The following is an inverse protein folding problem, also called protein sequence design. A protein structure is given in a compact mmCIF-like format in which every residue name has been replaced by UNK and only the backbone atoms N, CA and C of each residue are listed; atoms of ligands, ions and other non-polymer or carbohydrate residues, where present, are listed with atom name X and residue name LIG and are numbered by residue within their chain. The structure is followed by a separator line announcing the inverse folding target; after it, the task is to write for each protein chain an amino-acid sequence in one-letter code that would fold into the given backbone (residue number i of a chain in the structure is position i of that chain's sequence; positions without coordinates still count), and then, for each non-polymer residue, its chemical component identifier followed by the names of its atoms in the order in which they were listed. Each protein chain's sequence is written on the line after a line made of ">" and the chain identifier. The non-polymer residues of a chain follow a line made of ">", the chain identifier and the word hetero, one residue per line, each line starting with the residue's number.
data_IF_253134748269
#
_entry.id   IF_253134748269
#
_cell.length_a   1.000
_cell.length_b   1.000
_cell.length_c   1.000
_cell.angle_alpha   90.00
_cell.angle_beta   90.00
_cell.angle_gamma   90.00
#
_symmetry.space_group_name_H-M   'P 1'
#
loop_
_entity.id
_entity.type
_entity.pdbx_description
1 polymer ?
#
# COMPACT_ATOMS: atom_id res chain seq x y z
N UNK A 1 -9.35 5.94 19.60
CA UNK A 1 -9.10 4.47 20.12
C UNK A 1 -8.18 3.93 19.09
N UNK A 2 -6.80 3.45 19.90
CA UNK A 2 -5.80 3.16 19.26
C UNK A 2 -5.56 2.51 18.36
N UNK A 3 -5.73 2.48 17.11
CA UNK A 3 -5.84 1.10 16.19
C UNK A 3 -4.54 1.05 15.72
N UNK A 4 -4.20 -0.40 16.50
CA UNK A 4 -2.70 -0.39 16.23
C UNK A 4 -2.90 -2.45 15.52
N UNK A 5 -2.12 -2.66 14.76
CA UNK A 5 -2.02 -3.44 14.31
C UNK A 5 -0.69 -4.48 14.61
N UNK A 6 -1.00 -5.78 15.08
CA UNK A 6 -0.01 -6.82 14.59
C UNK A 6 0.86 -7.57 13.53
N UNK A 7 1.97 -7.46 12.90
CA UNK A 7 2.26 -8.17 11.93
C UNK A 7 2.99 -9.06 12.58
N UNK A 8 3.06 -10.56 12.13
CA UNK A 8 3.50 -11.58 12.02
C UNK A 8 3.90 -11.96 10.59
N UNK A 9 5.80 -11.90 10.02
CA UNK A 9 6.24 -12.12 9.03
C UNK A 9 6.80 -13.63 9.20
N UNK A 10 6.92 -14.36 7.94
CA UNK A 10 7.17 -15.51 8.51
C UNK A 10 8.28 -15.55 7.39
N UNK A 11 9.61 -16.25 7.45
CA UNK A 11 10.40 -16.11 6.89
C UNK A 11 10.64 -18.02 6.03
N UNK A 12 9.84 -17.75 4.57
CA UNK A 12 9.54 -19.17 3.91
C UNK A 12 8.16 -18.58 2.92
N UNK A 13 8.78 -19.60 1.53
CA UNK A 13 8.29 -19.38 0.61
C UNK A 13 6.86 -19.26 0.44
N UNK A 14 6.10 -18.35 -0.25
CA UNK A 14 4.92 -17.67 -0.19
C UNK A 14 3.74 -19.00 -0.80
N UNK A 15 4.20 -20.00 -1.14
CA UNK A 15 3.04 -21.32 -1.62
C UNK A 15 2.34 -21.68 -0.18
N UNK A 16 3.12 -22.35 0.85
CA UNK A 16 3.20 -22.19 2.17
C UNK A 16 1.00 -22.22 2.73
N UNK A 17 1.25 -20.89 2.09
CA UNK A 17 -0.01 -19.65 2.39
C UNK A 17 -1.30 -20.82 1.77
N UNK A 18 -1.24 -21.18 0.81
CA UNK A 18 -1.98 -21.76 -0.13
C UNK A 18 -3.01 -22.90 1.25
N UNK A 19 -1.79 -23.57 1.59
CA UNK A 19 -3.03 -24.15 2.82
C UNK A 19 -3.29 -23.31 4.22
N UNK A 20 -2.70 -22.49 4.12
CA UNK A 20 -3.24 -21.65 5.58
C UNK A 20 -4.04 -20.65 5.71
N UNK A 21 -4.28 -20.25 4.35
CA UNK A 21 -4.80 -18.79 3.91
C UNK A 21 -6.73 -19.21 4.95
N UNK A 22 -7.13 -19.76 4.42
CA UNK A 22 -8.44 -19.85 4.83
C UNK A 22 -8.92 -20.07 6.56
N UNK A 23 -7.47 -20.98 7.28
CA UNK A 23 -7.76 -20.74 8.68
C UNK A 23 -6.94 -19.44 9.37
N UNK A 24 -5.93 -18.94 8.48
CA UNK A 24 -5.38 -17.52 9.24
C UNK A 24 -6.86 -16.26 9.08
N UNK A 25 -7.59 -16.20 8.19
CA UNK A 25 -8.51 -16.02 8.18
C UNK A 25 -9.60 -15.95 8.58
N UNK A 26 -9.87 -17.11 9.24
CA UNK A 26 -10.91 -17.67 10.19
C UNK A 26 -10.21 -17.74 11.50
N UNK A 27 -9.13 -17.50 12.07
CA UNK A 27 -8.46 -17.01 13.27
C UNK A 27 -8.44 -15.43 13.42
N UNK A 28 -8.94 -14.48 12.29
CA UNK A 28 -8.89 -12.74 12.45
C UNK A 28 -8.31 -12.51 11.94
N UNK A 29 -6.73 -12.73 10.76
CA UNK A 29 -6.23 -12.01 10.16
C UNK A 29 -7.22 -11.41 9.07
N UNK A 30 -6.41 -9.90 9.06
CA UNK A 30 -7.16 -8.77 7.99
C UNK A 30 -6.32 -8.74 6.61
N UNK A 31 -5.54 -9.24 6.57
CA UNK A 31 -4.41 -9.10 5.64
C UNK A 31 -3.50 -10.33 5.54
N UNK A 32 -2.81 -10.81 4.68
CA UNK A 32 -1.50 -11.20 4.20
C UNK A 32 -0.55 -10.47 2.89
N UNK A 33 0.32 -10.02 3.21
CA UNK A 33 1.35 -9.70 1.97
C UNK A 33 2.12 -10.79 1.84
N UNK A 34 2.64 -11.07 0.20
CA UNK A 34 3.39 -11.89 0.20
C UNK A 34 4.67 -11.27 -1.02
N UNK A 35 5.65 -11.86 -0.45
CA UNK A 35 7.06 -11.92 -0.73
C UNK A 35 8.00 -12.75 -1.60
N UNK A 36 9.03 -13.21 -2.32
CA UNK A 36 9.58 -13.85 -2.88
C UNK A 36 9.71 -14.93 -1.64
N UNK A 37 10.45 -14.62 -0.49
CA UNK A 37 10.84 -15.76 0.70
C UNK A 37 10.31 -15.51 1.83
N UNK A 38 9.06 -14.92 1.85
CA UNK A 38 8.16 -14.25 2.97
C UNK A 38 6.80 -14.11 3.01
N UNK A 39 5.92 -14.39 4.50
CA UNK A 39 4.78 -13.56 4.23
C UNK A 39 4.64 -13.09 5.17
N UNK A 40 3.89 -12.20 4.99
CA UNK A 40 3.27 -11.13 6.55
C UNK A 40 1.97 -11.16 6.53
N UNK A 41 1.58 -11.51 7.69
CA UNK A 41 0.03 -11.72 8.01
C UNK A 41 -0.57 -9.92 9.59
N UNK A 42 -1.63 -9.63 8.62
CA UNK A 42 -1.77 -8.86 9.80
C UNK A 42 -3.29 -9.17 10.75
N UNK A 43 -2.95 -8.60 11.79
CA UNK A 43 -3.88 -8.89 12.78
C UNK A 43 -4.55 -7.50 13.69
N UNK A 44 -5.24 -7.28 14.14
CA UNK A 44 -5.68 -5.92 14.93
C UNK A 44 -5.35 -6.22 16.35
N UNK A 45 -4.73 -5.30 16.71
CA UNK A 45 -4.21 -5.80 18.06
C UNK A 45 -5.28 -6.32 19.09
N UNK A 46 -6.55 -5.75 19.18
CA UNK A 46 -7.38 -6.65 20.11
C UNK A 46 -7.78 -7.71 19.97
N UNK A 47 -7.21 -8.60 18.21
CA UNK A 47 -7.59 -10.12 18.18
C UNK A 47 -6.20 -10.49 19.05
N UNK A 48 -5.05 -9.97 18.91
CA UNK A 48 -3.55 -10.68 18.88
C UNK A 48 -3.75 -11.13 20.78
N UNK A 49 -3.74 -12.80 21.04
CA UNK A 49 -3.66 -12.86 22.13
C UNK A 49 -2.54 -14.37 22.22
N UNK A 50 -2.27 -15.11 23.12
CA UNK A 50 -1.42 -16.10 23.46
C UNK A 50 -1.81 -17.15 23.12
N UNK A 51 -2.74 -17.53 22.74
CA UNK A 51 -3.49 -18.64 22.27
C UNK A 51 -3.53 -18.38 20.85
N UNK A 52 -3.83 -17.54 20.09
CA UNK A 52 -3.35 -17.10 19.15
C UNK A 52 -1.98 -17.33 18.35
N UNK A 53 -1.49 -16.43 18.88
CA UNK A 53 0.19 -16.88 19.10
C UNK A 53 0.54 -18.44 19.05
N UNK A 54 0.34 -19.48 19.73
CA UNK A 54 0.06 -20.94 20.03
C UNK A 54 -0.27 -21.66 18.88
N UNK A 55 -1.60 -20.56 18.13
CA UNK A 55 -1.89 -21.28 17.12
C UNK A 55 -1.29 -21.67 15.82
N UNK A 56 -0.88 -20.59 15.89
CA UNK A 56 -0.36 -19.95 14.70
C UNK A 56 0.93 -20.50 14.68
N UNK A 57 2.17 -21.08 15.29
CA UNK A 57 3.06 -21.39 15.98
C UNK A 57 2.94 -23.22 15.13
N UNK A 58 1.73 -23.98 15.82
CA UNK A 58 1.19 -25.20 15.18
C UNK A 58 1.20 -25.16 14.11
N UNK A 59 0.19 -24.73 13.18
CA UNK A 59 0.17 -24.32 12.05
C UNK A 59 1.33 -24.15 11.10
N UNK A 60 2.10 -23.80 11.57
CA UNK A 60 3.45 -23.46 10.52
C UNK A 60 4.49 -24.62 11.07
N UNK A 61 4.19 -25.11 12.09
CA UNK A 61 5.11 -26.29 12.42
C UNK A 61 4.43 -27.82 11.46
N UNK A 62 3.28 -27.48 11.38
CA UNK A 62 2.71 -28.75 10.32
C UNK A 62 3.16 -28.24 8.89
N UNK A 63 3.18 -27.25 8.50
CA UNK A 63 2.74 -26.85 6.81
C UNK A 63 3.99 -27.02 6.40
N UNK A 64 5.25 -25.87 7.02
CA UNK A 64 6.52 -25.32 6.91
C UNK A 64 7.67 -26.89 7.27
N UNK A 65 8.69 -27.35 6.42
CA UNK A 65 9.22 -28.09 6.69
C UNK A 65 10.59 -27.38 7.40
N UNK A 66 11.28 -27.91 8.68
CA UNK A 66 12.47 -27.66 9.58
C UNK A 66 11.62 -26.31 10.30
N UNK A 67 10.28 -25.63 10.16
CA UNK A 67 10.25 -24.62 10.79
C UNK A 67 10.53 -24.65 12.12
N UNK A 68 11.40 -23.02 12.57
CA UNK A 68 11.97 -22.51 13.27
C UNK A 68 11.53 -21.04 13.96
N UNK A 69 11.19 -20.92 15.55
CA UNK A 69 10.70 -19.43 15.77
C UNK A 69 11.78 -18.42 15.59
N UNK A 70 13.19 -18.72 15.04
CA UNK A 70 13.91 -17.46 14.36
C UNK A 70 13.24 -17.23 13.10
N UNK A 71 12.66 -17.76 12.18
CA UNK A 71 11.57 -17.33 11.10
C UNK A 71 10.85 -16.49 11.52
N UNK A 72 10.21 -16.14 12.20
CA UNK A 72 9.38 -15.30 13.10
C UNK A 72 9.55 -14.13 13.38
N UNK A 73 9.48 -12.83 12.86
CA UNK A 73 9.24 -11.21 13.19
C UNK A 73 7.77 -11.21 13.50
N UNK A 74 7.40 -10.62 14.69
CA UNK A 74 6.23 -9.83 15.51
C UNK A 74 6.73 -8.36 16.04
N UNK A 75 5.80 -7.70 14.96
CA UNK A 75 6.14 -6.47 15.25
C UNK A 75 4.78 -5.77 15.20
N UNK A 76 4.44 -4.53 16.21
CA UNK A 76 3.41 -3.49 16.42
C UNK A 76 3.32 -2.81 15.70
N UNK A 77 2.32 -2.00 14.78
CA UNK A 77 2.27 -1.54 13.75
C UNK A 77 1.52 -0.55 14.18
N UNK A 78 1.77 1.11 14.16
CA UNK A 78 0.88 2.33 14.45
C UNK A 78 0.03 2.15 12.92
N UNK A 79 -1.56 2.58 13.45
CA UNK A 79 -1.89 2.48 11.68
C UNK A 79 -2.01 3.70 11.03
N UNK A 80 -1.09 3.90 10.01
CA UNK A 80 -0.51 4.67 9.03
C UNK A 80 -2.24 5.19 8.38
N UNK A 81 -2.24 6.38 8.26
CA UNK A 81 -3.60 6.81 7.16
C UNK A 81 -3.02 6.59 5.36
N UNK A 82 -2.72 5.73 5.29
CA UNK A 82 -2.43 5.18 3.56
C UNK A 82 -3.02 6.36 2.73
N UNK A 83 -4.03 6.64 2.72
CA UNK A 83 -4.61 7.62 1.64
C UNK A 83 -3.95 9.07 2.19
N UNK A 84 -4.08 9.58 3.10
CA UNK A 84 -3.12 10.89 3.56
C UNK A 84 -1.70 10.81 3.11
N UNK A 85 -1.27 9.77 3.43
CA UNK A 85 0.30 9.67 2.97
C UNK A 85 0.43 9.07 1.56
N UNK A 86 -0.83 8.69 0.81
CA UNK A 86 -0.77 8.28 -0.69
C UNK A 86 -0.76 9.97 -1.52
N UNK A 87 -1.95 11.11 -0.69
CA UNK A 87 -2.21 12.04 -1.33
C UNK A 87 -1.25 13.19 -1.11
N UNK A 88 -0.45 12.92 -0.12
CA UNK A 88 1.01 13.68 0.15
C UNK A 88 1.69 13.64 -1.09
N UNK A 89 2.07 12.25 -1.77
CA UNK A 89 2.87 12.13 -2.82
C UNK A 89 2.65 12.87 -4.12
N UNK A 90 1.54 13.49 -4.03
CA UNK A 90 0.62 14.01 -5.43
C UNK A 90 0.68 15.69 -4.96
N UNK A 91 1.78 15.95 -5.85
CA UNK A 91 1.84 17.89 -6.25
C UNK A 91 1.81 18.38 -6.63
N UNK A 92 1.03 19.87 -7.17
CA UNK A 92 0.76 20.44 -8.58
C UNK A 92 1.68 20.24 -8.91
N UNK A 93 2.64 19.74 -10.21
CA UNK A 93 3.33 19.93 -11.20
C UNK A 93 3.16 20.35 -12.41
N UNK A 94 4.27 21.34 -13.37
CA UNK A 94 4.10 21.71 -14.15
C UNK A 94 4.45 20.99 -15.66
N UNK A 95 3.37 21.24 -16.53
CA UNK A 95 3.99 20.39 -17.93
C UNK A 95 3.80 21.74 -19.09
N UNK A 96 4.85 21.68 -19.76
CA UNK A 96 5.50 22.96 -20.76
C UNK A 96 5.44 24.08 -19.84
N UNK A 97 4.77 25.18 -20.40
CA UNK A 97 4.94 26.60 -19.63
C UNK A 97 3.78 27.38 -19.22
N UNK A 98 2.39 26.80 -19.28
CA UNK A 98 1.33 27.39 -18.83
C UNK A 98 0.57 26.17 -18.40
N UNK A 99 1.08 24.71 -18.39
CA UNK A 99 -0.17 24.36 -17.89
C UNK A 99 0.11 23.25 -16.74
N UNK A 100 -0.25 23.27 -15.56
CA UNK A 100 -0.28 22.95 -14.27
C UNK A 100 -1.20 21.87 -14.22
N UNK A 101 -0.82 20.39 -13.65
CA UNK A 101 -1.64 19.97 -12.89
C UNK A 101 -1.87 19.57 -12.11
N UNK A 102 -2.71 19.02 -11.34
CA UNK A 102 -3.46 19.59 -9.71
C UNK A 102 -4.40 18.48 -9.50
N UNK A 103 -4.13 18.04 -8.67
CA UNK A 103 -4.65 16.93 -7.74
C UNK A 103 -5.93 17.92 -7.34
N UNK A 104 -6.89 17.05 -7.09
CA UNK A 104 -8.42 17.86 -6.94
C UNK A 104 -8.56 18.41 -4.77
N UNK A 105 -7.53 17.34 -4.26
CA UNK A 105 -7.18 17.47 -3.30
C UNK A 105 -6.22 18.69 -2.63
N UNK A 106 -5.54 19.23 -3.78
CA UNK A 106 -4.52 20.18 -3.41
C UNK A 106 -5.09 21.96 -3.59
N UNK A 107 -4.64 22.70 -2.67
CA UNK A 107 -4.75 24.25 -3.33
C UNK A 107 -3.57 24.61 -3.60
N UNK A 108 -3.64 25.27 -5.12
CA UNK A 108 -2.90 25.88 -5.82
C UNK A 108 -3.35 27.28 -6.60
N UNK A 109 -2.91 28.31 -6.33
CA UNK A 109 -2.78 29.51 -6.81
C UNK A 109 -2.34 30.08 -7.93
N UNK A 110 -2.74 29.91 -8.91
CA UNK A 110 -2.00 30.19 -10.30
C UNK A 110 -1.42 31.26 -10.47
N UNK A 111 -0.69 31.55 -11.28
CA UNK A 111 0.69 32.58 -11.63
C UNK A 111 -0.30 33.24 -12.73
N UNK A 112 -0.43 34.81 -13.27
CA UNK A 112 -0.59 35.05 -14.41
C UNK A 112 -0.35 34.21 -15.94
N UNK A 113 -1.54 33.80 -16.60
CA UNK A 113 -1.67 33.41 -17.67
C UNK A 113 -1.25 31.69 -17.46
N UNK A 114 -1.15 31.08 -16.31
CA UNK A 114 -1.21 29.22 -16.17
C UNK A 114 -2.63 29.02 -16.60
N UNK A 115 -3.10 27.91 -16.93
CA UNK A 115 -3.79 26.77 -16.78
C UNK A 115 -3.63 26.07 -16.40
N UNK A 116 -5.02 25.49 -15.25
CA UNK A 116 -5.02 24.78 -14.46
C UNK A 116 -5.69 23.49 -14.96
N UNK A 117 -5.27 22.37 -14.87
CA UNK A 117 -5.91 21.29 -15.01
C UNK A 117 -6.30 20.34 -13.82
N UNK A 118 -7.79 20.15 -12.80
CA UNK A 118 -7.50 19.29 -11.58
C UNK A 118 -7.74 18.30 -12.89
N UNK A 119 -6.80 17.01 -12.36
CA UNK A 119 -6.97 15.44 -12.44
C UNK A 119 -6.94 15.08 -10.98
N UNK A 120 -7.84 14.43 -10.63
CA UNK A 120 -8.12 13.32 -9.50
C UNK A 120 -7.13 12.18 -9.91
N UNK A 121 -6.06 11.90 -9.03
CA UNK A 121 -5.27 10.29 -9.46
C UNK A 121 -6.46 9.39 -8.73
N UNK A 122 -6.52 8.43 -10.09
CA UNK A 122 -7.64 7.10 -9.63
C UNK A 122 -6.77 6.11 -10.20
N UNK A 123 -7.60 5.35 -10.35
CA UNK A 123 -7.37 4.15 -11.88
C UNK A 123 -6.96 4.51 -12.99
N UNK A 124 -7.65 5.38 -13.30
CA UNK A 124 -7.80 6.22 -14.70
C UNK A 124 -6.47 6.48 -15.04
N UNK A 125 -5.36 5.90 -16.18
CA UNK A 125 -4.63 6.47 -17.11
C UNK A 125 -4.46 8.07 -17.57
N UNK A 126 -3.80 9.20 -17.43
CA UNK A 126 -3.43 10.31 -18.23
C UNK A 126 -3.42 11.26 -16.91
N UNK A 127 -2.97 10.99 -15.76
CA UNK A 127 -2.74 11.93 -14.47
C UNK A 127 -1.94 12.86 -14.69
N UNK A 128 -0.65 12.63 -16.09
CA UNK A 128 -0.02 13.56 -16.45
C UNK A 128 1.36 13.18 -15.78
N UNK A 129 1.80 12.77 -15.24
CA UNK A 129 2.60 12.10 -14.60
C UNK A 129 3.56 11.45 -15.56
N UNK A 130 2.88 10.97 -16.32
CA UNK A 130 3.59 9.76 -17.89
C UNK A 130 4.38 10.77 -18.60
N UNK A 131 4.89 10.44 -19.38
CA UNK A 131 6.11 11.66 -20.29
C UNK A 131 4.77 11.54 -21.76
N UNK A 132 4.00 10.04 -22.12
CA UNK A 132 3.35 10.54 -23.15
C UNK A 132 2.36 11.26 -22.99
N UNK A 133 1.35 11.52 -21.51
CA UNK A 133 0.85 12.25 -21.25
C UNK A 133 1.17 13.49 -21.18
N UNK A 134 2.48 13.69 -20.29
CA UNK A 134 3.01 15.53 -20.79
C UNK A 134 3.15 15.67 -22.14
N UNK A 135 3.76 15.15 -23.43
CA UNK A 135 4.27 15.44 -24.58
C UNK A 135 3.19 15.63 -24.95
N UNK A 136 1.49 14.93 -24.95
CA UNK A 136 0.46 15.69 -25.20
C UNK A 136 0.55 16.36 -25.22
N UNK A 137 0.41 16.80 -23.61
CA UNK A 137 -0.49 18.72 -23.56
C UNK A 137 0.63 19.25 -23.96
N UNK A 138 1.51 19.37 -23.71
CA UNK A 138 3.31 20.08 -24.18
C UNK A 138 2.59 20.27 -25.78
N UNK A 139 2.29 19.44 -26.95
CA UNK A 139 1.84 19.62 -28.26
C UNK A 139 0.62 20.35 -28.49
N UNK A 140 -0.20 19.92 -27.31
CA UNK A 140 -1.44 20.97 -27.72
C UNK A 140 -1.63 22.47 -27.03
N UNK A 141 -0.21 23.04 -26.18
CA UNK A 141 -0.52 24.15 -25.73
C UNK A 141 0.79 24.59 -26.78
N UNK A 142 1.28 23.83 -27.37
CA UNK A 142 2.03 24.61 -28.43
C UNK A 142 1.19 25.14 -29.92
N UNK A 143 0.02 24.11 -30.12
CA UNK A 143 -0.73 24.38 -31.32
C UNK A 143 -2.51 25.08 -31.30
N UNK A 144 -2.59 25.21 -29.98
CA UNK A 144 -3.78 25.70 -28.95
C UNK A 144 -3.61 26.57 -27.92
#
# INVERSE_FOLDING_TARGET
>A
MNNRWISVTVLAAPFYLEALSASLFAAGAEGIKEEDNQFTIFFADQTWNQDLYLLLLKWFKEVIPDFDESRLVIETRQQENWLEKWKQGFKPFKVGKRIVVLPDWEDYQPASAEIVLKIAPKMAFGTGHHETTQLCLQVMERYY
#
